data_IF_618241508183
#
_entry.id   IF_618241508183
#
_cell.length_a   1.000
_cell.length_b   1.000
_cell.length_c   1.000
_cell.angle_alpha   90.00
_cell.angle_beta   90.00
_cell.angle_gamma   90.00
#
_symmetry.space_group_name_H-M   'P 1'
#
loop_
_entity.id
_entity.type
_entity.pdbx_description
1 polymer ?
#
# COMPACT_ATOMS: atom_id res chain seq x y z
N UNK A 1 9.06 -19.61 4.24
CA UNK A 1 10.10 -18.88 3.47
C UNK A 1 9.24 -17.52 2.94
N UNK A 2 9.88 -16.54 2.93
CA UNK A 2 9.66 -15.15 2.71
C UNK A 2 8.25 -15.11 1.54
N UNK A 3 6.94 -14.69 1.79
CA UNK A 3 5.89 -14.77 0.52
C UNK A 3 6.61 -13.20 -0.43
N UNK A 4 6.67 -12.33 0.09
CA UNK A 4 7.64 -11.51 -1.53
C UNK A 4 8.92 -11.04 -0.44
N UNK A 5 10.20 -11.20 -1.58
CA UNK A 5 11.31 -10.92 -1.46
C UNK A 5 11.76 -10.08 -2.39
N UNK A 6 12.65 -8.95 -1.90
CA UNK A 6 13.17 -7.87 -2.75
C UNK A 6 14.95 -8.15 -2.68
N UNK A 7 15.90 -8.48 -3.40
CA UNK A 7 17.23 -8.61 -3.78
C UNK A 7 18.03 -7.91 -4.10
N UNK A 8 18.75 -7.28 -3.47
CA UNK A 8 19.89 -6.18 -3.96
C UNK A 8 19.10 -5.18 -5.03
N UNK A 9 17.87 -4.80 -4.58
CA UNK A 9 16.97 -4.04 -6.10
C UNK A 9 17.94 -2.21 -5.98
N UNK A 10 18.66 -2.15 -7.75
CA UNK A 10 19.11 -0.82 -7.78
C UNK A 10 18.58 -0.30 -8.86
N UNK A 11 18.13 0.98 -8.74
CA UNK A 11 17.31 1.61 -9.94
C UNK A 11 18.04 3.15 -10.28
N UNK A 12 18.04 3.16 -11.49
CA UNK A 12 18.67 4.82 -11.83
C UNK A 12 17.49 5.38 -12.83
N UNK A 13 16.76 6.27 -12.90
CA UNK A 13 16.23 7.47 -14.13
C UNK A 13 17.62 7.90 -14.92
N UNK A 14 17.54 7.77 -16.09
CA UNK A 14 18.32 8.28 -16.93
C UNK A 14 17.79 9.65 -17.65
N UNK A 15 18.08 11.04 -17.57
CA UNK A 15 17.99 11.75 -18.67
C UNK A 15 19.45 12.22 -19.33
N UNK A 16 18.55 13.33 -20.17
CA UNK A 16 19.77 12.86 -21.82
C UNK A 16 21.33 13.57 -21.53
N UNK A 17 21.22 13.72 -20.50
CA UNK A 17 22.81 14.51 -19.90
C UNK A 17 23.55 13.75 -18.31
N UNK A 18 22.19 13.14 -17.40
CA UNK A 18 22.56 12.87 -16.33
C UNK A 18 22.01 10.98 -16.20
N UNK A 19 22.43 10.31 -15.18
CA UNK A 19 21.70 9.40 -14.92
C UNK A 19 21.56 9.53 -12.93
N UNK A 20 20.37 9.52 -12.67
CA UNK A 20 20.15 9.38 -11.27
C UNK A 20 19.82 8.49 -10.55
N UNK A 21 20.40 8.10 -9.41
CA UNK A 21 20.61 6.86 -8.63
C UNK A 21 19.26 7.10 -7.88
N UNK A 22 18.23 6.40 -7.69
CA UNK A 22 17.26 6.58 -6.95
C UNK A 22 17.47 5.49 -5.90
N UNK A 23 17.16 3.96 -6.10
CA UNK A 23 17.56 3.39 -5.09
C UNK A 23 18.66 2.52 -5.59
N UNK A 24 19.06 2.10 -4.35
CA UNK A 24 20.88 1.64 -4.01
C UNK A 24 20.75 0.18 -3.32
N UNK A 25 20.94 -1.13 -3.48
CA UNK A 25 20.84 -2.29 -2.76
C UNK A 25 20.11 -2.36 -1.98
N UNK A 26 18.59 -2.26 -2.20
CA UNK A 26 17.42 -2.33 -1.53
C UNK A 26 16.98 -3.58 -1.29
N UNK A 27 17.19 -4.55 -0.06
CA UNK A 27 16.98 -5.66 -0.15
C UNK A 27 16.01 -5.73 1.44
N UNK A 28 14.56 -6.63 0.77
CA UNK A 28 14.02 -6.78 2.11
C UNK A 28 12.71 -7.88 1.80
N UNK A 29 12.26 -8.41 3.24
CA UNK A 29 11.84 -9.55 3.01
C UNK A 29 9.77 -9.31 3.72
N UNK A 30 8.75 -9.98 3.32
CA UNK A 30 7.85 -10.15 3.76
C UNK A 30 6.94 -11.54 3.91
N UNK A 31 6.50 -11.16 5.27
CA UNK A 31 5.93 -13.23 5.41
C UNK A 31 4.77 -13.04 4.71
N UNK A 32 3.69 -14.26 4.39
CA UNK A 32 2.18 -13.77 4.41
C UNK A 32 1.44 -13.64 5.52
N UNK A 33 0.60 -12.80 5.06
CA UNK A 33 -0.21 -12.11 6.25
C UNK A 33 0.10 -10.83 6.73
N UNK A 34 1.93 -10.63 6.47
CA UNK A 34 2.11 -9.72 7.44
C UNK A 34 1.96 -8.06 6.55
N UNK A 35 1.38 -7.09 7.54
CA UNK A 35 1.13 -5.67 7.11
C UNK A 35 2.30 -5.03 7.14
N UNK A 36 3.14 -4.69 6.18
CA UNK A 36 4.64 -3.87 6.46
C UNK A 36 4.68 -2.38 6.06
N UNK A 37 5.18 -1.28 6.44
CA UNK A 37 5.29 -0.19 6.14
C UNK A 37 6.88 0.14 5.61
N UNK A 38 6.72 0.90 4.94
CA UNK A 38 8.15 1.55 3.84
C UNK A 38 7.84 3.42 4.33
N UNK A 39 8.49 3.54 5.64
CA UNK A 39 8.14 5.08 5.90
C UNK A 39 10.04 5.45 5.14
N UNK A 40 9.51 7.20 4.89
CA UNK A 40 10.85 7.99 4.62
C UNK A 40 10.61 9.08 3.80
N UNK A 41 10.54 9.97 3.86
CA UNK A 41 11.14 11.38 3.12
C UNK A 41 10.64 11.52 2.11
N UNK A 42 9.99 12.69 1.28
CA UNK A 42 9.62 12.61 0.03
C UNK A 42 10.69 13.01 -0.91
N UNK A 43 10.71 11.86 -2.13
CA UNK A 43 11.99 11.50 -2.96
C UNK A 43 12.81 10.41 -3.05
N UNK A 44 12.88 9.47 -1.60
CA UNK A 44 13.35 8.60 -1.48
C UNK A 44 13.33 7.64 -1.81
N UNK A 45 12.30 7.02 -2.99
CA UNK A 45 12.23 6.68 -4.42
C UNK A 45 10.94 5.61 -3.08
N UNK A 46 10.47 5.82 -2.51
CA UNK A 46 9.31 4.60 -1.92
C UNK A 46 8.34 3.81 -3.39
N UNK A 47 7.77 5.11 -4.11
CA UNK A 47 7.01 4.56 -4.88
C UNK A 47 7.48 4.18 -6.59
N UNK A 48 8.56 4.13 -6.73
CA UNK A 48 9.83 3.77 -7.64
C UNK A 48 9.98 2.13 -7.22
N UNK A 49 10.10 1.98 -5.71
CA UNK A 49 10.49 0.90 -5.24
C UNK A 49 9.14 0.01 -5.04
N UNK A 50 7.77 0.64 -5.22
CA UNK A 50 6.36 0.35 -4.99
C UNK A 50 6.31 -0.18 -6.61
N UNK A 51 7.10 0.51 -7.34
CA UNK A 51 6.16 0.47 -8.85
C UNK A 51 7.55 -0.87 -9.22
N UNK A 52 8.35 -1.34 -8.74
CA UNK A 52 9.45 -1.89 -9.30
C UNK A 52 8.92 -3.86 -8.85
N UNK A 53 8.12 -3.21 -7.46
CA UNK A 53 7.79 -4.88 -6.99
C UNK A 53 6.41 -5.34 -7.38
N UNK A 54 5.82 -4.39 -8.47
CA UNK A 54 4.47 -4.47 -8.78
C UNK A 54 4.94 -4.64 -10.59
N UNK A 55 6.39 -4.87 -10.92
CA UNK A 55 6.59 -5.32 -11.95
C UNK A 55 6.00 -4.26 -13.21
N UNK A 56 6.17 -2.88 -13.04
CA UNK A 56 5.64 -1.83 -13.57
C UNK A 56 7.04 -1.16 -14.32
N UNK A 57 8.20 -0.98 -13.83
CA UNK A 57 9.20 -1.17 -13.83
C UNK A 57 10.55 -2.09 -13.72
N UNK A 58 11.10 -1.84 -14.21
CA UNK A 58 12.24 -2.89 -14.36
C UNK A 58 13.37 -2.53 -13.15
N UNK A 59 14.02 -3.12 -12.40
CA UNK A 59 15.22 -2.90 -11.61
C UNK A 59 16.44 -2.81 -12.34
N UNK A 60 17.39 -2.08 -12.53
CA UNK A 60 19.23 -1.99 -12.99
C UNK A 60 19.71 -3.48 -12.74
N UNK A 61 19.62 -3.37 -11.02
CA UNK A 61 19.95 -4.55 -10.59
C UNK A 61 18.93 -5.25 -9.61
N UNK A 62 19.41 -6.54 -8.98
CA UNK A 62 18.22 -7.66 -8.15
C UNK A 62 17.04 -7.83 -8.55
N UNK A 63 16.38 -8.68 -7.98
CA UNK A 63 15.53 -9.17 -8.46
C UNK A 63 14.44 -9.11 -7.51
N UNK A 64 12.96 -9.50 -7.98
CA UNK A 64 12.10 -9.65 -6.53
C UNK A 64 11.11 -10.69 -6.85
N UNK A 65 10.92 -11.35 -5.89
CA UNK A 65 10.42 -12.50 -6.19
C UNK A 65 9.11 -12.54 -5.16
N UNK A 66 7.83 -13.00 -5.68
CA UNK A 66 6.22 -13.07 -4.78
C UNK A 66 5.99 -14.45 -4.66
N UNK A 67 5.69 -15.53 -3.69
CA UNK A 67 5.27 -16.67 -3.47
C UNK A 67 6.34 -17.68 -4.17
N UNK A 68 7.90 -17.19 -4.56
CA UNK A 68 8.81 -17.95 -4.72
C UNK A 68 8.76 -17.42 -6.49
N UNK A 69 8.15 -17.18 -7.07
CA UNK A 69 8.39 -16.76 -8.64
C UNK A 69 8.81 -15.80 -8.78
N UNK A 70 9.47 -15.27 -9.80
CA UNK A 70 9.89 -13.76 -10.08
C UNK A 70 9.20 -13.42 -10.64
N UNK A 71 9.38 -12.05 -10.08
CA UNK A 71 8.41 -10.52 -10.99
C UNK A 71 9.12 -10.38 -12.05
N UNK A 72 8.54 -10.22 -13.17
CA UNK A 72 9.09 -9.21 -14.56
C UNK A 72 8.03 -8.55 -15.32
N UNK A 73 7.07 -8.92 -14.84
CA UNK A 73 5.92 -7.62 -15.15
C UNK A 73 4.31 -8.40 -13.97
N UNK A 74 3.69 -7.17 -14.41
CA UNK A 74 2.56 -6.83 -12.96
C UNK A 74 1.80 -8.28 -13.33
N UNK A 75 1.49 -9.53 -11.76
CA UNK A 75 1.05 -10.35 -11.81
C UNK A 75 -0.33 -10.21 -11.08
N UNK A 76 -1.13 -10.85 -11.56
CA UNK A 76 -2.73 -11.16 -11.32
C UNK A 76 -2.78 -11.10 -9.61
N UNK A 77 -1.79 -11.73 -8.94
CA UNK A 77 -1.99 -11.62 -7.14
C UNK A 77 -1.80 -10.65 -6.82
N UNK A 78 -1.65 -9.31 -7.35
CA UNK A 78 -1.31 -8.38 -6.69
C UNK A 78 -2.34 -7.27 -6.90
N UNK A 79 -2.99 -6.77 -5.92
CA UNK A 79 -3.41 -5.38 -5.71
C UNK A 79 -2.27 -3.77 -5.84
N UNK A 80 -2.87 -3.19 -6.99
CA UNK A 80 -2.05 -1.89 -6.72
C UNK A 80 -2.80 -1.08 -6.20
N UNK A 81 -3.14 -0.29 -5.15
CA UNK A 81 -3.46 1.18 -4.75
C UNK A 81 -2.91 2.59 -5.18
N UNK A 82 -3.01 3.04 -6.20
CA UNK A 82 -2.33 4.50 -6.06
C UNK A 82 -2.71 5.65 -4.94
N UNK A 83 -1.81 6.65 -4.74
CA UNK A 83 -2.11 7.58 -4.17
C UNK A 83 -3.41 8.25 -4.52
N UNK A 84 -3.62 8.54 -5.86
CA UNK A 84 -5.08 8.99 -6.44
C UNK A 84 -6.19 7.83 -6.33
N UNK A 85 -7.30 8.18 -6.47
CA UNK A 85 -8.01 7.41 -6.88
C UNK A 85 -8.11 6.41 -8.42
N UNK A 86 -7.82 7.20 -9.19
CA UNK A 86 -7.64 6.61 -10.83
C UNK A 86 -9.19 6.33 -10.86
N UNK A 87 -9.91 6.37 -10.83
CA UNK A 87 -11.64 5.95 -11.24
C UNK A 87 -11.75 6.52 -12.64
N UNK A 88 -12.25 5.88 -13.40
CA UNK A 88 -12.81 6.16 -14.59
C UNK A 88 -14.07 7.38 -14.50
N UNK A 89 -13.90 8.87 -14.87
CA UNK A 89 -14.98 9.65 -14.58
C UNK A 89 -15.48 9.73 -15.54
N UNK A 90 -16.22 8.19 -16.75
CA UNK A 90 -16.74 8.56 -17.79
C UNK A 90 -17.24 6.82 -17.35
N UNK A 91 -17.48 6.21 -16.29
CA UNK A 91 -18.06 5.08 -15.82
C UNK A 91 -18.64 5.16 -14.23
N UNK A 92 -19.77 4.41 -14.23
CA UNK A 92 -20.10 4.33 -12.90
C UNK A 92 -19.60 3.84 -11.72
N UNK A 93 -19.80 3.92 -10.37
CA UNK A 93 -18.55 3.41 -9.73
C UNK A 93 -19.05 1.60 -9.84
N UNK A 94 -20.25 1.02 -10.05
CA UNK A 94 -20.39 -0.98 -10.78
C UNK A 94 -19.42 -0.81 -11.72
N UNK A 95 -19.30 -0.10 -12.34
CA UNK A 95 -18.26 -0.25 -13.89
C UNK A 95 -16.24 0.01 -13.18
N UNK A 96 -16.67 0.92 -12.61
CA UNK A 96 -15.14 1.62 -11.73
C UNK A 96 -14.56 0.11 -11.10
N UNK A 97 -15.46 -0.56 -10.18
CA UNK A 97 -14.64 -1.44 -9.21
C UNK A 97 -15.06 -3.14 -9.73
N UNK A 98 -15.91 -3.23 -10.75
CA UNK A 98 -15.45 -4.34 -11.52
C UNK A 98 -14.62 -4.42 -12.80
N UNK A 99 -13.66 -3.23 -13.20
CA UNK A 99 -13.23 -3.19 -14.13
C UNK A 99 -12.14 -4.43 -13.91
N UNK A 100 -11.30 -4.58 -13.07
CA UNK A 100 -10.44 -5.98 -12.78
C UNK A 100 -10.69 -7.28 -13.05
N UNK A 101 -11.93 -6.93 -12.57
CA UNK A 101 -13.20 -8.71 -12.93
C UNK A 101 -13.13 -8.68 -14.46
N UNK A 102 -13.42 -7.86 -15.07
CA UNK A 102 -13.69 -7.91 -16.87
C UNK A 102 -12.27 -8.13 -17.34
N UNK A 103 -11.16 -7.43 -17.34
CA UNK A 103 -9.53 -7.48 -17.77
C UNK A 103 -9.28 -8.91 -17.27
N UNK A 104 -9.20 -9.68 -15.99
CA UNK A 104 -9.22 -10.72 -15.99
C UNK A 104 -9.72 -11.99 -16.32
N UNK A 105 -10.87 -11.32 -17.37
CA UNK A 105 -11.96 -12.19 -17.76
C UNK A 105 -12.11 -13.62 -16.57
N UNK A 106 -12.81 -13.13 -15.12
CA UNK A 106 -13.33 -13.82 -14.14
C UNK A 106 -14.28 -12.56 -13.72
N UNK A 107 -14.89 -12.24 -14.64
CA UNK A 107 -16.52 -11.44 -14.16
C UNK A 107 -17.45 -12.85 -13.98
N UNK A 108 -17.91 -12.70 -12.85
CA UNK A 108 -19.46 -13.78 -13.26
C UNK A 108 -20.48 -13.37 -11.89
N UNK A 109 -21.41 -13.59 -11.59
CA UNK A 109 -22.46 -13.24 -10.42
C UNK A 109 -22.09 -13.16 -9.75
N UNK A 110 -20.99 -14.56 -9.00
CA UNK A 110 -20.17 -14.37 -7.83
C UNK A 110 -19.63 -13.56 -7.77
N UNK A 111 -18.62 -13.29 -8.23
CA UNK A 111 -17.78 -11.96 -8.36
C UNK A 111 -18.27 -10.87 -8.04
N UNK A 112 -19.49 -10.51 -9.12
CA UNK A 112 -20.45 -9.47 -8.81
C UNK A 112 -21.04 -8.96 -7.87
N UNK A 113 -21.93 -10.20 -6.88
CA UNK A 113 -22.10 -9.87 -5.52
C UNK A 113 -21.27 -9.73 -4.78
N UNK A 114 -19.96 -10.53 -4.78
CA UNK A 114 -18.75 -10.78 -3.72
C UNK A 114 -18.67 -9.13 -3.32
N UNK A 115 -18.41 -8.27 -4.87
CA UNK A 115 -17.33 -6.98 -4.82
C UNK A 115 -18.74 -5.90 -4.71
N UNK A 116 -19.97 -6.17 -4.65
CA UNK A 116 -20.85 -5.34 -3.75
C UNK A 116 -21.10 -5.51 -2.31
N UNK A 117 -21.08 -6.57 -2.39
CA UNK A 117 -20.56 -6.41 -0.37
C UNK A 117 -19.60 -5.84 -0.20
N UNK A 118 -18.52 -6.11 -0.62
CA UNK A 118 -17.38 -5.39 -0.38
C UNK A 118 -17.40 -4.10 0.03
N UNK A 119 -18.20 -3.20 -1.57
CA UNK A 119 -18.65 -1.97 -1.15
C UNK A 119 -19.78 -1.21 -0.11
N UNK A 120 -20.32 -2.22 0.53
CA UNK A 120 -21.45 -2.16 1.57
C UNK A 120 -20.60 -2.31 2.74
N UNK A 121 -19.09 -2.98 2.79
CA UNK A 121 -18.71 -3.62 3.88
C UNK A 121 -17.51 -2.11 4.14
N UNK A 122 -17.35 -1.05 2.98
CA UNK A 122 -16.58 -0.22 3.01
C UNK A 122 -17.40 1.09 3.57
N UNK A 123 -18.97 0.78 3.99
CA UNK A 123 -20.05 2.01 4.13
C UNK A 123 -20.24 2.59 2.71
N UNK A 124 -20.07 2.54 1.93
CA UNK A 124 -20.89 2.27 0.50
C UNK A 124 -22.10 1.96 0.07
N UNK A 125 -23.23 2.57 0.00
CA UNK A 125 -24.61 1.97 -0.14
C UNK A 125 -25.43 2.98 -1.14
N UNK A 126 -25.97 2.30 -2.22
CA UNK A 126 -26.69 2.69 -3.18
C UNK A 126 -25.96 3.77 -4.12
N UNK A 127 -24.96 3.77 -4.45
CA UNK A 127 -24.34 4.34 -5.07
C UNK A 127 -23.47 3.87 -6.26
N UNK A 128 -23.66 2.98 -6.51
CA UNK A 128 -23.88 1.85 -7.63
C UNK A 128 -23.32 2.58 -8.67
N UNK A 129 -24.64 3.26 -9.20
CA UNK A 129 -24.98 3.63 -10.14
C UNK A 129 -24.07 5.52 -10.23
N UNK A 130 -23.94 5.81 -9.38
CA UNK A 130 -23.55 7.28 -9.43
C UNK A 130 -22.15 7.08 -10.24
N UNK A 131 -20.98 8.87 -10.84
CA UNK A 131 -20.16 8.82 -11.18
C UNK A 131 -19.11 8.96 -9.96
N UNK A 132 -18.22 9.23 -10.36
CA UNK A 132 -16.88 9.66 -9.56
C UNK A 132 -17.29 11.09 -9.02
N UNK A 133 -17.45 12.17 -10.08
CA UNK A 133 -17.56 13.33 -9.62
C UNK A 133 -18.62 13.37 -9.02
N UNK A 134 -19.56 12.69 -8.38
CA UNK A 134 -21.02 12.98 -7.05
C UNK A 134 -20.38 12.18 -5.83
N UNK A 135 -19.05 12.12 -5.88
CA UNK A 135 -18.47 11.35 -4.53
C UNK A 135 -17.61 11.94 -4.14
N UNK A 136 -17.18 11.74 -2.30
CA UNK A 136 -16.41 13.17 -1.83
C UNK A 136 -14.84 12.40 -2.39
N UNK A 137 -13.58 12.46 -1.68
CA UNK A 137 -12.71 12.37 -1.93
C UNK A 137 -12.50 11.35 -1.09
N UNK A 138 -12.92 11.29 -0.03
CA UNK A 138 -12.83 10.03 0.93
C UNK A 138 -13.79 8.74 0.46
N UNK A 139 -14.89 9.23 -0.57
CA UNK A 139 -16.02 8.08 -1.14
C UNK A 139 -15.62 7.65 -1.79
N UNK A 140 -14.45 8.22 -3.00
CA UNK A 140 -13.98 7.49 -3.89
C UNK A 140 -12.76 7.14 -3.96
N UNK A 141 -11.58 7.42 -2.75
CA UNK A 141 -10.72 6.15 -1.75
C UNK A 141 -11.45 5.23 -2.00
N UNK A 142 -12.54 5.08 -0.88
CA UNK A 142 -13.06 3.66 -0.48
C UNK A 142 -13.79 2.99 -1.80
N UNK A 143 -14.60 3.58 -2.69
CA UNK A 143 -14.48 2.87 -4.29
C UNK A 143 -13.28 2.19 -4.72
N UNK A 144 -12.18 2.86 -5.14
CA UNK A 144 -10.83 2.84 -5.69
C UNK A 144 -10.19 1.14 -4.55
N UNK A 145 -10.11 1.54 -3.27
CA UNK A 145 -9.73 0.38 -2.31
C UNK A 145 -10.61 -1.02 -2.99
N UNK A 146 -11.82 -1.17 -3.12
CA UNK A 146 -12.78 -2.11 -3.49
C UNK A 146 -12.12 -2.36 -4.76
N UNK A 147 -12.42 -1.43 -5.98
CA UNK A 147 -11.76 -1.71 -7.19
C UNK A 147 -10.63 -2.94 -7.04
N UNK A 148 -9.35 -2.52 -5.72
CA UNK A 148 -8.08 -3.25 -5.83
C UNK A 148 -8.44 -4.80 -4.62
N UNK A 149 -9.49 -5.09 -4.19
CA UNK A 149 -9.64 -5.51 -2.99
C UNK A 149 -10.80 -6.80 -4.17
N UNK A 150 -11.69 -6.08 -5.13
CA UNK A 150 -12.55 -7.32 -5.65
C UNK A 150 -11.76 -8.14 -7.00
N UNK A 151 -10.31 -8.07 -7.16
CA UNK A 151 -9.83 -9.02 -7.89
C UNK A 151 -9.25 -10.35 -7.30
N UNK A 152 -9.43 -10.58 -5.73
CA UNK A 152 -8.94 -10.99 -4.30
C UNK A 152 -7.35 -11.29 -4.56
N UNK A 153 -6.71 -10.30 -5.01
CA UNK A 153 -5.10 -10.16 -4.55
C UNK A 153 -4.79 -10.74 -3.45
N UNK A 154 -3.55 -11.47 -3.66
CA UNK A 154 -2.87 -12.00 -2.11
C UNK A 154 -1.93 -11.11 -1.41
N UNK A 155 -1.25 -10.19 -2.22
CA UNK A 155 -0.58 -8.73 -1.41
C UNK A 155 -1.52 -7.43 -2.30
N UNK A 156 -1.45 -6.35 -1.38
CA UNK A 156 -1.80 -4.98 -1.60
C UNK A 156 -0.88 -4.31 -1.22
N UNK A 157 -0.52 -3.36 -2.51
CA UNK A 157 0.45 -2.32 -2.66
C UNK A 157 -0.25 -1.03 -2.26
N UNK A 158 0.15 -0.27 -1.55
CA UNK A 158 -0.99 0.61 -1.06
C UNK A 158 0.41 1.72 -1.14
N UNK A 159 0.02 3.00 -2.03
CA UNK A 159 1.27 4.00 -2.29
C UNK A 159 0.37 5.31 -1.46
N UNK A 160 0.70 5.71 -0.82
CA UNK A 160 0.32 6.67 0.11
C UNK A 160 -1.53 6.91 0.32
N UNK A 161 -2.06 5.87 0.55
CA UNK A 161 -3.56 5.61 0.12
C UNK A 161 -4.18 6.99 0.90
N UNK A 162 -3.23 7.68 2.05
CA UNK A 162 -4.52 8.63 3.13
C UNK A 162 -3.96 9.44 2.68
N UNK A 163 -3.21 9.96 1.98
CA UNK A 163 -2.67 11.59 1.71
C UNK A 163 -2.65 12.99 1.45
N UNK A 164 -4.36 12.57 0.81
CA UNK A 164 -5.40 13.42 0.35
C UNK A 164 -6.41 14.21 0.68
N UNK A 165 -6.34 13.15 2.04
CA UNK A 165 -7.55 13.49 3.36
C UNK A 165 -7.98 14.25 4.32
N UNK A 166 -8.85 14.59 4.41
CA UNK A 166 -8.75 15.20 5.99
C UNK A 166 -8.47 14.21 7.35
N UNK A 167 -7.84 14.85 8.60
CA UNK A 167 -7.39 13.59 9.73
C UNK A 167 -8.46 13.01 9.82
N UNK A 168 -9.76 13.15 9.71
CA UNK A 168 -10.41 12.90 10.47
C UNK A 168 -11.37 11.42 9.83
N UNK A 169 -11.75 11.65 8.17
CA UNK A 169 -11.31 10.75 7.17
C UNK A 169 -10.41 10.06 6.86
N UNK A 170 -9.54 10.54 7.23
CA UNK A 170 -7.86 9.80 7.25
C UNK A 170 -8.06 8.31 8.49
N UNK A 171 -8.36 8.99 9.62
CA UNK A 171 -8.47 7.50 10.53
C UNK A 171 -9.38 7.09 10.34
N UNK A 172 -10.66 7.11 10.18
CA UNK A 172 -11.36 6.14 9.46
C UNK A 172 -11.37 4.93 8.28
N UNK A 173 -11.00 5.65 7.67
CA UNK A 173 -10.42 4.52 6.52
C UNK A 173 -8.88 3.61 6.49
N UNK A 174 -8.19 4.34 7.67
CA UNK A 174 -7.03 3.50 8.09
C UNK A 174 -7.57 2.17 8.53
N UNK A 175 -8.76 2.82 9.89
CA UNK A 175 -9.50 1.33 10.88
C UNK A 175 -9.90 0.72 9.63
N UNK A 176 -10.68 1.27 9.04
CA UNK A 176 -11.46 0.23 7.85
C UNK A 176 -10.50 -0.52 7.26
N UNK A 177 -9.56 -0.11 6.42
CA UNK A 177 -8.90 -0.83 5.32
C UNK A 177 -8.02 -1.80 6.49
N UNK A 178 -7.00 -1.54 7.36
CA UNK A 178 -6.82 -2.42 8.86
C UNK A 178 -7.35 -3.50 8.84
N UNK A 179 -8.75 -3.51 9.31
CA UNK A 179 -10.10 -4.15 9.46
C UNK A 179 -10.23 -5.21 8.70
N UNK A 180 -10.23 -4.61 6.71
CA UNK A 180 -10.47 -5.70 6.17
C UNK A 180 -9.31 -6.68 5.52
N UNK A 181 -8.24 -5.64 5.96
CA UNK A 181 -6.94 -6.40 5.39
C UNK A 181 -6.79 -7.96 6.37
N UNK A 182 -7.33 -6.92 7.82
CA UNK A 182 -6.71 -8.14 8.86
C UNK A 182 -8.09 -9.64 8.21
N UNK A 183 -9.24 -9.11 8.50
CA UNK A 183 -10.20 -10.05 7.97
C UNK A 183 -9.67 -11.02 7.16
N UNK A 184 -9.06 -10.39 6.02
CA UNK A 184 -8.94 -11.31 4.94
C UNK A 184 -7.45 -12.00 4.55
N UNK A 185 -7.25 -11.97 5.79
CA UNK A 185 -5.38 -12.50 5.74
C UNK A 185 -4.45 -12.23 4.83
N UNK A 186 -5.18 -10.48 4.37
CA UNK A 186 -3.80 -10.16 3.32
C UNK A 186 -2.65 -10.16 3.24
N UNK A 187 -1.35 -9.91 3.15
CA UNK A 187 -0.10 -9.25 3.11
C UNK A 187 -0.10 -8.23 2.54
N UNK A 188 0.11 -7.20 3.00
CA UNK A 188 0.30 -5.54 2.68
C UNK A 188 1.46 -4.72 3.00
N UNK A 189 1.83 -4.16 1.74
CA UNK A 189 2.65 -2.98 1.57
C UNK A 189 2.50 -1.59 1.40
N UNK A 190 2.53 -0.99 2.73
CA UNK A 190 2.26 0.01 2.38
C UNK A 190 3.15 1.62 2.76
N UNK A 191 3.00 2.34 1.65
CA UNK A 191 4.33 3.25 1.25
C UNK A 191 3.74 4.76 2.24
N UNK A 192 4.75 5.20 2.81
CA UNK A 192 4.32 6.62 3.56
C UNK A 192 5.05 7.26 3.87
N UNK A 193 4.85 8.45 4.55
CA UNK A 193 5.41 9.35 5.24
C UNK A 193 5.08 9.62 6.44
N UNK A 194 4.36 9.10 7.38
CA UNK A 194 3.14 9.62 8.71
C UNK A 194 4.27 8.02 9.02
N UNK A 195 4.62 8.73 10.42
CA UNK A 195 5.05 7.73 11.28
C UNK A 195 3.90 7.04 11.86
N UNK A 196 3.04 8.05 12.36
CA UNK A 196 1.77 7.69 13.20
C UNK A 196 1.43 6.34 12.06
N UNK A 197 1.00 6.43 11.41
CA UNK A 197 0.10 5.37 10.38
C UNK A 197 0.85 4.51 10.00
N UNK A 198 2.37 4.61 10.27
CA UNK A 198 3.27 3.32 9.97
C UNK A 198 3.34 2.72 11.01
N UNK A 199 3.21 3.28 12.21
CA UNK A 199 2.85 2.34 13.95
C UNK A 199 1.39 1.86 14.00
N UNK A 200 0.66 2.77 13.76
CA UNK A 200 -0.53 1.84 13.81
C UNK A 200 -1.11 0.91 13.12
N UNK A 201 -0.49 0.63 11.64
CA UNK A 201 -1.03 -0.33 10.66
C UNK A 201 -0.03 -1.68 11.04
N UNK A 202 1.10 -1.31 11.37
CA UNK A 202 1.86 -2.13 10.55
C UNK A 202 2.57 -3.28 11.58
N UNK A 203 2.93 -4.18 10.78
CA UNK A 203 3.95 -5.49 11.92
C UNK A 203 5.62 -5.20 12.31
N UNK A 204 5.52 -4.62 11.09
CA UNK A 204 7.38 -4.03 10.61
C UNK A 204 7.53 -2.51 9.68
N UNK A 205 8.11 -1.90 10.12
CA UNK A 205 8.41 -0.66 9.57
C UNK A 205 10.14 -0.62 9.06
N UNK A 206 10.21 -0.83 7.69
CA UNK A 206 11.36 -0.10 6.89
C UNK A 206 11.67 1.17 6.96
N UNK A 207 12.44 1.92 7.44
CA UNK A 207 12.59 3.22 7.40
C UNK A 207 13.77 3.54 6.46
N UNK A 208 13.47 4.28 4.81
CA UNK A 208 14.58 4.83 4.25
C UNK A 208 15.31 5.92 4.73
N UNK A 209 16.44 6.34 3.85
CA UNK A 209 16.97 7.50 3.73
C UNK A 209 16.75 7.71 2.48
N UNK A 210 17.22 8.82 1.60
CA UNK A 210 17.56 9.64 0.98
C UNK A 210 18.39 9.70 0.01
N UNK A 211 18.52 9.75 -1.67
CA UNK A 211 19.71 10.31 -1.92
C UNK A 211 21.07 9.29 -2.17
N UNK A 212 21.10 8.01 -2.41
CA UNK A 212 19.88 7.38 -2.99
C UNK A 212 19.16 6.72 -1.73
N UNK A 213 17.96 6.25 -2.18
CA UNK A 213 16.94 5.25 -1.20
C UNK A 213 18.19 4.15 -0.96
N UNK A 214 17.92 4.25 0.11
CA UNK A 214 18.31 2.77 0.81
C UNK A 214 17.31 2.20 2.34
N UNK A 215 17.59 1.47 2.83
CA UNK A 215 17.34 0.73 4.29
C UNK A 215 17.90 1.36 4.80
N UNK A 216 17.81 2.25 5.88
CA UNK A 216 18.34 2.38 6.98
C UNK A 216 18.17 2.03 8.06
N UNK A 217 17.14 1.56 8.66
CA UNK A 217 16.87 1.30 9.77
C UNK A 217 15.39 0.06 9.24
N UNK A 218 15.13 -0.97 10.13
CA UNK A 218 13.91 -1.93 10.72
C UNK A 218 13.72 -1.72 11.95
N UNK A 219 12.70 -1.52 12.07
CA UNK A 219 11.31 -1.53 13.87
C UNK A 219 10.46 -2.46 13.45
N UNK A 220 10.40 -3.03 14.49
CA UNK A 220 9.33 -4.04 14.75
C UNK A 220 8.09 -3.46 15.54
N UNK A 221 6.92 -3.44 15.33
CA UNK A 221 6.55 -2.75 15.70
C UNK A 221 5.98 -3.24 17.21
N UNK A 222 5.77 -3.46 18.67
CA UNK A 222 5.73 -4.37 19.87
C UNK A 222 4.25 -5.33 19.55
N UNK A 223 4.41 -6.07 19.89
CA UNK A 223 3.16 -7.08 19.74
C UNK A 223 1.87 -6.19 20.62
N UNK A 224 2.16 -5.74 21.69
CA UNK A 224 0.92 -4.90 22.63
C UNK A 224 0.13 -3.56 21.95
N UNK A 225 1.10 -3.14 20.60
CA UNK A 225 0.50 -2.01 19.55
C UNK A 225 0.00 -3.02 18.39
N UNK A 226 0.87 -4.11 18.10
CA UNK A 226 0.33 -4.48 16.55
C UNK A 226 -1.24 -5.23 16.51
N UNK A 227 -1.70 -5.70 17.66
CA UNK A 227 -2.93 -6.19 17.86
C UNK A 227 -4.01 -5.56 18.71
N UNK A 228 -3.90 -4.31 18.47
CA UNK A 228 -4.77 -3.43 18.02
C UNK A 228 -5.33 -2.88 17.07
N UNK A 229 -6.40 -1.66 16.97
CA UNK A 229 -6.78 -1.23 16.06
C UNK A 229 -6.28 -0.26 15.58
N UNK A 230 -5.82 1.09 14.75
CA UNK A 230 -5.52 1.72 14.30
C UNK A 230 -5.58 2.82 15.29
N UNK A 231 -6.34 3.37 15.80
CA UNK A 231 -7.28 4.26 16.84
C UNK A 231 -6.70 3.48 17.72
N UNK A 232 -6.78 2.36 18.70
CA UNK A 232 -6.61 2.25 19.47
C UNK A 232 -5.05 2.02 19.18
N UNK A 233 -4.21 2.04 18.83
CA UNK A 233 -2.90 1.40 18.70
C UNK A 233 -2.14 2.74 19.14
N UNK A 234 -2.96 4.30 18.43
CA UNK A 234 -2.58 5.25 18.49
C UNK A 234 -2.47 5.91 20.39
N UNK A 235 -3.27 5.14 20.92
CA UNK A 235 -3.81 5.49 22.55
C UNK A 235 -2.86 4.69 23.04
N UNK A 236 -2.56 3.57 23.17
CA UNK A 236 -1.35 2.76 23.52
C UNK A 236 -0.12 3.41 24.00
N UNK A 237 0.38 3.09 25.79
CA UNK A 237 1.73 3.71 26.27
C UNK A 237 2.68 4.15 25.59
N UNK A 238 2.94 2.39 25.00
CA UNK A 238 4.36 2.56 24.12
C UNK A 238 4.19 2.97 22.53
N UNK A 239 2.73 3.46 22.42
CA UNK A 239 3.53 4.37 20.66
C UNK A 239 4.09 5.88 21.13
N UNK A 240 3.89 6.27 21.77
CA UNK A 240 4.85 7.67 21.74
C UNK A 240 6.16 7.74 21.61
N UNK A 241 6.77 6.47 22.38
CA UNK A 241 8.43 5.89 22.68
C UNK A 241 8.81 5.48 21.19
N UNK A 242 7.92 4.76 20.60
CA UNK A 242 8.17 3.73 18.93
C UNK A 242 8.02 5.05 18.28
N UNK A 243 7.60 6.00 18.30
CA UNK A 243 7.04 7.58 17.67
C UNK A 243 8.61 7.84 17.96
N UNK A 244 8.77 8.36 18.72
CA UNK A 244 10.05 8.93 19.75
C UNK A 244 11.37 8.56 18.95
N UNK A 245 11.25 7.36 18.96
CA UNK A 245 12.95 6.04 18.25
C UNK A 245 12.74 6.45 16.80
N UNK A 246 11.56 6.43 16.49
CA UNK A 246 11.32 6.29 14.46
C UNK A 246 12.09 8.12 14.05
N UNK A 247 11.05 8.49 14.91
CA UNK A 247 11.67 10.24 14.33
C UNK A 247 12.76 11.45 14.78
N UNK A 248 13.46 10.63 15.92
CA UNK A 248 15.12 10.88 15.97
C UNK A 248 15.88 10.22 14.61
N UNK A 249 15.65 8.77 13.92
CA UNK A 249 16.23 7.96 13.21
C UNK A 249 15.95 9.20 12.12
N UNK A 250 15.00 9.69 11.56
CA UNK A 250 14.29 10.39 10.65
C UNK A 250 14.89 11.88 10.52
N UNK A 251 14.77 12.42 11.55
CA UNK A 251 15.75 13.59 11.96
C UNK A 251 18.04 12.85 11.29
N UNK A 252 18.08 12.07 12.17
CA UNK A 252 19.43 11.78 11.17
C UNK A 252 20.22 11.66 10.16
N UNK A 253 18.48 11.41 9.13
CA UNK A 253 18.54 11.40 8.16
C UNK A 253 18.43 12.04 7.07
N UNK A 254 17.74 13.16 7.43
CA UNK A 254 17.71 14.62 6.43
C UNK A 254 18.29 15.50 6.76
#
# INVERSE_FOLDING_TARGET
MSFLQIRNVSHCFFAKENAKLILEDMSLQVEEGEFISILGPSGCGKTTLLSIIAGLLDPIEGTVFLDGELITTMTPSMGYMLQQDYLFPWKTIEENIMLGLHIRKIYDENTKEHTLKLLKQVGLHDIEQQYPRELSGGMRQRAALVRTLATDPKILLLDEPFSALDYQTKLKLEELVFTLLRKYKKTSLLVTHDIEEAIAMSDRIYLLQANPGKIAKTFIVPGSIRSLSPLEARHHHDFPALFQEIWKELERLG
#
